data_IF_381636897978
#
_entry.id   IF_381636897978
#
_cell.length_a   1.000
_cell.length_b   1.000
_cell.length_c   1.000
_cell.angle_alpha   90.00
_cell.angle_beta   90.00
_cell.angle_gamma   90.00
#
_symmetry.space_group_name_H-M   'P 1'
#
loop_
_entity.id
_entity.type
_entity.pdbx_description
1 polymer ?
#
# COMPACT_ATOMS: atom_id res chain seq x y z
N UNK A 1 -7.53 -0.24 -1.69
CA UNK A 1 -8.90 -0.75 -1.23
C UNK A 1 -9.77 -0.26 -2.02
N UNK A 2 -10.19 -0.81 -3.02
CA UNK A 2 -11.50 -0.13 -4.08
C UNK A 2 -12.21 0.24 -3.43
N UNK A 3 -13.11 1.18 -3.64
CA UNK A 3 -14.58 1.57 -2.88
C UNK A 3 -15.38 0.30 -3.89
N UNK A 4 -16.22 -0.20 -3.12
CA UNK A 4 -17.46 -1.08 -3.59
C UNK A 4 -18.10 -0.29 -4.36
N UNK A 5 -18.57 -0.90 -5.36
CA UNK A 5 -19.48 -0.31 -6.83
C UNK A 5 -20.74 0.17 -6.44
N UNK A 6 -21.27 1.11 -6.29
CA UNK A 6 -22.77 2.06 -5.61
C UNK A 6 -23.70 1.22 -6.01
N UNK A 7 -23.69 0.76 -7.48
CA UNK A 7 -25.05 -0.01 -8.23
C UNK A 7 -24.88 -1.52 -7.52
N UNK A 8 -23.83 -2.22 -7.35
CA UNK A 8 -23.68 -3.71 -6.28
C UNK A 8 -24.16 -3.78 -5.00
N UNK A 9 -23.92 -2.61 -4.55
CA UNK A 9 -24.22 -2.18 -2.95
C UNK A 9 -25.87 -1.97 -2.94
N UNK A 10 -26.88 -1.18 -3.94
CA UNK A 10 -28.31 -1.02 -4.02
C UNK A 10 -28.50 -2.49 -4.22
N UNK A 11 -28.15 -3.39 -5.29
CA UNK A 11 -28.63 -4.53 -5.61
C UNK A 11 -28.34 -5.46 -4.26
N UNK A 12 -27.72 -5.75 -3.69
CA UNK A 12 -27.31 -6.46 -2.44
C UNK A 12 -28.27 -5.86 -1.28
N UNK A 13 -28.77 -4.67 -1.05
CA UNK A 13 -29.78 -4.51 -0.13
C UNK A 13 -30.70 -4.52 -0.65
N UNK A 14 -31.22 -4.23 -1.93
CA UNK A 14 -32.54 -4.95 -2.40
C UNK A 14 -32.82 -6.03 -2.33
N UNK A 15 -31.74 -6.87 -2.74
CA UNK A 15 -31.82 -8.70 -2.92
C UNK A 15 -32.33 -9.19 -1.21
N UNK A 16 -31.59 -8.97 -0.35
CA UNK A 16 -31.85 -8.82 1.41
C UNK A 16 -33.03 -8.24 1.54
N UNK A 17 -33.72 -7.07 0.96
CA UNK A 17 -35.30 -6.55 1.20
C UNK A 17 -36.15 -7.25 0.85
N UNK A 18 -35.98 -8.20 0.18
CA UNK A 18 -36.82 -9.09 -0.79
C UNK A 18 -36.73 -10.04 -0.33
N UNK A 19 -35.44 -10.73 0.44
CA UNK A 19 -35.31 -11.88 1.41
C UNK A 19 -36.18 -12.09 2.35
N UNK A 20 -36.57 -10.80 3.19
CA UNK A 20 -36.90 -10.78 4.22
C UNK A 20 -38.60 -10.38 4.06
N UNK A 21 -39.27 -10.10 2.73
CA UNK A 21 -40.34 -10.43 2.12
C UNK A 21 -41.36 -8.58 2.47
N UNK A 22 -39.86 -7.57 2.81
CA UNK A 22 -40.61 -6.12 2.71
C UNK A 22 -41.60 -6.03 1.92
N UNK A 23 -42.50 -5.21 1.77
CA UNK A 23 -43.25 -4.86 1.17
C UNK A 23 -43.11 -3.44 0.34
N UNK A 24 -42.74 -3.53 -0.87
CA UNK A 24 -42.07 -2.59 -1.40
C UNK A 24 -42.41 -1.98 -2.67
N UNK A 25 -43.87 -2.17 -2.71
CA UNK A 25 -44.48 -1.93 -4.04
C UNK A 25 -45.41 -0.87 -3.98
N UNK A 26 -45.90 -0.15 -2.68
CA UNK A 26 -46.70 0.99 -3.10
C UNK A 26 -45.69 2.62 -2.54
N UNK A 27 -45.47 3.16 -3.70
CA UNK A 27 -44.97 4.16 -3.16
C UNK A 27 -45.39 5.79 -2.86
N UNK A 28 -46.80 5.29 -2.56
CA UNK A 28 -47.82 6.18 -1.89
C UNK A 28 -47.32 6.42 -0.45
N UNK A 29 -47.00 5.36 -0.08
CA UNK A 29 -46.66 4.89 1.58
C UNK A 29 -45.72 5.76 2.10
N UNK A 30 -45.01 6.37 3.24
CA UNK A 30 -44.16 7.22 4.03
C UNK A 30 -43.28 6.09 4.32
N UNK A 31 -43.36 4.42 5.26
CA UNK A 31 -42.90 4.00 5.74
C UNK A 31 -42.17 3.23 4.54
N UNK A 32 -42.77 2.83 3.63
CA UNK A 32 -42.12 1.97 1.93
C UNK A 32 -41.00 2.93 1.18
N UNK A 33 -41.38 4.17 0.95
CA UNK A 33 -40.14 5.42 0.73
C UNK A 33 -39.26 5.27 1.65
N UNK A 34 -39.46 5.12 3.02
CA UNK A 34 -38.21 5.12 4.22
C UNK A 34 -37.25 4.19 3.85
N UNK A 35 -38.03 2.50 3.29
CA UNK A 35 -37.22 1.42 3.14
C UNK A 35 -36.64 1.68 2.24
N UNK A 36 -37.39 2.00 0.92
CA UNK A 36 -36.61 2.75 -0.38
C UNK A 36 -35.08 3.44 0.22
N UNK A 37 -35.14 4.48 0.81
CA UNK A 37 -33.99 5.22 0.83
C UNK A 37 -32.93 4.44 1.92
N UNK A 38 -33.37 3.11 2.78
CA UNK A 38 -32.03 2.32 3.20
C UNK A 38 -31.31 1.52 2.17
N UNK A 39 -32.11 1.31 0.78
CA UNK A 39 -31.71 0.48 0.13
C UNK A 39 -30.82 1.15 -1.11
N UNK A 40 -31.18 2.36 -1.33
CA UNK A 40 -30.83 3.47 -1.98
C UNK A 40 -29.04 4.38 -1.27
N UNK A 41 -29.51 4.37 0.19
CA UNK A 41 -28.47 5.10 0.60
C UNK A 41 -28.16 6.58 0.40
N UNK A 42 -27.25 6.70 -0.14
CA UNK A 42 -26.72 8.21 -0.21
C UNK A 42 -26.69 8.13 -2.12
N UNK A 43 -27.11 7.24 -3.30
CA UNK A 43 -27.55 7.60 -4.36
C UNK A 43 -27.88 8.94 -4.84
N UNK A 44 -27.07 9.53 -5.83
CA UNK A 44 -27.67 10.47 -6.41
C UNK A 44 -28.77 10.37 -7.59
N UNK A 45 -29.95 11.31 -7.14
CA UNK A 45 -31.24 11.36 -7.63
C UNK A 45 -31.21 10.53 -9.22
N UNK A 46 -30.40 11.03 -9.80
CA UNK A 46 -30.02 10.70 -11.19
C UNK A 46 -30.04 9.38 -11.74
N UNK A 47 -28.93 8.42 -10.53
CA UNK A 47 -29.26 7.48 -10.47
C UNK A 47 -30.16 6.33 -10.27
N UNK A 48 -30.74 6.78 -8.87
CA UNK A 48 -32.01 6.34 -8.91
C UNK A 48 -33.08 6.26 -9.73
N UNK A 49 -33.57 7.59 -10.68
CA UNK A 49 -33.98 7.46 -12.05
C UNK A 49 -34.08 7.00 -13.25
N UNK A 50 -32.44 6.80 -13.80
CA UNK A 50 -32.14 5.69 -14.52
C UNK A 50 -31.92 4.45 -13.97
N UNK A 51 -31.16 4.17 -12.97
CA UNK A 51 -30.50 2.66 -12.79
C UNK A 51 -31.44 1.67 -11.96
N UNK A 52 -32.58 2.25 -11.61
CA UNK A 52 -33.31 1.52 -10.41
C UNK A 52 -34.68 0.80 -11.63
N UNK A 53 -35.14 1.40 -12.21
CA UNK A 53 -35.44 0.71 -13.15
C UNK A 53 -35.00 -0.35 -13.86
N UNK A 54 -33.99 -0.10 -14.54
CA UNK A 54 -32.93 -1.28 -15.27
C UNK A 54 -32.58 -1.99 -14.16
N UNK A 55 -32.37 -2.21 -13.12
CA UNK A 55 -32.13 -3.07 -12.18
C UNK A 55 -33.31 -3.81 -12.24
N UNK A 56 -35.08 -2.49 -12.01
CA UNK A 56 -35.93 -3.90 -11.71
C UNK A 56 -36.63 -4.36 -12.74
N UNK A 57 -36.27 -3.84 -13.96
CA UNK A 57 -36.29 -4.47 -15.14
C UNK A 57 -35.37 -6.03 -16.00
N UNK A 58 -34.21 -5.85 -14.97
CA UNK A 58 -33.09 -7.41 -14.97
C UNK A 58 -34.19 -8.15 -14.29
N UNK A 59 -34.06 -7.73 -12.63
CA UNK A 59 -34.86 -9.05 -11.63
C UNK A 59 -36.23 -9.23 -11.93
N UNK A 60 -37.12 -8.66 -13.11
CA UNK A 60 -38.15 -9.12 -13.26
C UNK A 60 -38.18 -10.14 -14.65
N UNK A 61 -37.09 -10.24 -15.07
CA UNK A 61 -36.69 -11.39 -16.05
C UNK A 61 -35.87 -12.52 -15.87
N UNK A 62 -34.84 -12.20 -14.70
CA UNK A 62 -34.84 -13.66 -14.08
C UNK A 62 -35.38 -14.13 -13.46
N UNK A 63 -35.54 -16.01 -13.68
CA UNK A 63 -36.88 -16.35 -13.16
C UNK A 63 -36.63 -16.89 -12.08
N UNK A 64 -35.68 -16.77 -10.68
CA UNK A 64 -35.83 -17.19 -9.79
C UNK A 64 -36.23 -15.57 -8.66
N UNK A 65 -36.08 -14.68 -8.98
CA UNK A 65 -36.47 -13.61 -8.57
C UNK A 65 -38.06 -12.79 -8.51
N UNK A 66 -38.53 -13.56 -9.75
CA UNK A 66 -40.27 -13.33 -9.87
C UNK A 66 -41.36 -13.43 -8.89
N UNK A 67 -40.65 -14.36 -8.03
CA UNK A 67 -41.97 -14.36 -7.11
C UNK A 67 -41.85 -13.93 -5.99
N UNK A 68 -40.53 -13.39 -5.98
CA UNK A 68 -39.83 -12.87 -4.67
C UNK A 68 -40.60 -10.83 -4.98
N UNK A 69 -40.47 -10.76 -6.11
CA UNK A 69 -41.12 -9.26 -6.46
C UNK A 69 -42.51 -9.27 -6.34
N UNK A 70 -42.99 -10.13 -6.38
CA UNK A 70 -44.71 -10.45 -6.70
C UNK A 70 -45.01 -10.29 -4.91
N UNK A 71 -44.01 -11.22 -4.04
CA UNK A 71 -44.24 -10.91 -2.64
C UNK A 71 -44.17 -9.29 -2.19
N UNK A 72 -43.29 -9.26 -2.33
CA UNK A 72 -42.65 -7.82 -2.05
C UNK A 72 -43.95 -6.53 -2.68
N UNK A 73 -44.91 -6.97 -3.89
CA UNK A 73 -45.80 -5.67 -4.53
C UNK A 73 -45.05 -5.23 -5.78
N UNK A 74 -43.54 -5.50 -5.74
CA UNK A 74 -43.09 -4.77 -7.37
C UNK A 74 -43.48 -5.49 -8.65
N UNK A 75 -44.43 -5.98 -8.71
CA UNK A 75 -45.20 -6.47 -9.69
C UNK A 75 -46.54 -6.14 -9.76
N UNK A 76 -46.61 -5.00 -11.21
CA UNK A 76 -48.02 -4.71 -11.31
C UNK A 76 -48.43 -5.37 -11.32
N UNK A 77 -50.04 -5.67 -10.70
CA UNK A 77 -50.85 -6.75 -10.84
C UNK A 77 -52.25 -5.79 -12.65
N UNK A 78 -52.08 -4.99 -13.12
CA UNK A 78 -52.30 -4.14 -14.06
C UNK A 78 -51.52 -3.09 -14.37
N UNK A 79 -51.35 -3.43 -15.89
CA UNK A 79 -50.41 -2.43 -16.24
C UNK A 79 -48.96 -3.02 -16.70
N UNK A 80 -47.95 -1.94 -17.49
CA UNK A 80 -46.83 -1.93 -17.91
C UNK A 80 -46.06 -2.27 -16.91
N UNK A 81 -45.18 -3.43 -16.83
CA UNK A 81 -44.00 -3.17 -15.80
C UNK A 81 -42.65 -2.31 -15.98
N UNK A 82 -42.24 -1.51 -17.04
CA UNK A 82 -41.77 -0.81 -17.36
C UNK A 82 -41.64 0.62 -16.51
N UNK A 83 -43.05 0.97 -16.74
CA UNK A 83 -44.01 2.27 -16.82
C UNK A 83 -43.95 2.30 -15.37
N UNK A 84 -44.20 0.88 -14.79
CA UNK A 84 -44.67 0.75 -13.22
C UNK A 84 -43.43 1.51 -12.78
N UNK A 85 -42.41 0.40 -13.03
CA UNK A 85 -40.98 0.68 -12.77
C UNK A 85 -40.52 2.49 -12.20
N UNK A 86 -40.67 2.95 -13.66
CA UNK A 86 -40.23 4.34 -13.62
C UNK A 86 -40.83 5.35 -13.03
N UNK A 87 -42.25 4.90 -12.76
CA UNK A 87 -43.04 6.32 -11.57
C UNK A 87 -42.51 5.46 -10.07
N UNK A 88 -42.31 4.20 -9.64
CA UNK A 88 -41.82 3.60 -8.44
C UNK A 88 -40.47 4.72 -8.25
N UNK A 89 -39.13 4.43 -9.32
CA UNK A 89 -37.95 5.24 -9.67
C UNK A 89 -38.39 6.64 -9.39
N UNK A 90 -39.57 7.57 -9.21
CA UNK A 90 -39.82 8.96 -9.63
C UNK A 90 -40.21 9.16 -8.47
N UNK A 91 -41.22 8.35 -7.36
CA UNK A 91 -41.40 8.77 -6.27
C UNK A 91 -40.25 8.44 -5.19
N UNK A 92 -39.67 7.96 -5.75
CA UNK A 92 -38.56 7.23 -4.45
C UNK A 92 -37.15 8.44 -4.26
N UNK A 93 -36.68 9.02 -6.25
CA UNK A 93 -36.18 10.07 -6.57
C UNK A 93 -36.80 11.36 -5.63
N UNK A 94 -38.01 11.65 -5.80
CA UNK A 94 -38.46 12.41 -5.15
C UNK A 94 -38.96 12.79 -3.92
N UNK A 95 -39.31 11.84 -3.04
CA UNK A 95 -39.15 11.41 -1.75
C UNK A 95 -37.52 12.10 -1.31
N UNK A 96 -36.86 11.15 -1.46
CA UNK A 96 -35.12 11.37 -1.63
C UNK A 96 -34.72 13.08 -1.61
N UNK A 97 -35.08 13.40 -2.32
CA UNK A 97 -35.32 14.90 -2.79
C UNK A 97 -35.62 15.80 -1.73
N UNK A 98 -37.29 15.60 -1.19
CA UNK A 98 -38.03 15.61 -0.13
C UNK A 98 -36.82 16.07 0.75
N UNK A 99 -36.42 14.86 1.87
CA UNK A 99 -35.93 14.69 2.50
C UNK A 99 -34.24 15.41 2.75
N UNK A 100 -33.78 15.74 1.56
CA UNK A 100 -32.97 16.44 1.43
C UNK A 100 -33.07 18.05 1.68
N UNK A 101 -34.27 18.41 1.23
CA UNK A 101 -34.54 19.46 1.21
C UNK A 101 -35.11 19.99 2.33
N UNK A 102 -35.66 18.56 3.04
CA UNK A 102 -36.31 18.98 4.25
C UNK A 102 -35.14 19.16 5.38
N UNK A 103 -33.76 18.24 5.31
CA UNK A 103 -32.70 18.29 5.91
C UNK A 103 -31.58 19.52 5.81
N UNK A 104 -31.92 20.29 4.70
CA UNK A 104 -31.35 21.56 4.13
C UNK A 104 -31.91 22.74 4.91
N UNK A 105 -33.90 22.37 5.41
CA UNK A 105 -34.60 23.68 6.17
C UNK A 105 -34.40 23.28 7.65
N UNK A 106 -34.05 21.90 8.17
CA UNK A 106 -34.00 21.42 9.67
C UNK A 106 -32.41 22.40 9.38
N UNK A 107 -31.25 22.51 9.11
CA UNK A 107 -30.00 22.60 9.36
C UNK A 107 -29.83 24.62 8.93
N UNK A 108 -31.07 25.09 8.70
CA UNK A 108 -30.82 26.57 8.70
C UNK A 108 -30.59 27.05 7.46
N UNK A 109 -30.51 26.36 6.11
CA UNK A 109 -29.78 27.19 5.20
C UNK A 109 -31.12 27.02 4.30
N UNK A 110 -31.79 28.33 4.60
CA UNK A 110 -33.43 28.33 3.53
C UNK A 110 -32.21 29.36 2.36
N UNK A 111 -32.68 28.79 1.14
CA UNK A 111 -32.99 29.74 -0.23
C UNK A 111 -32.11 29.90 -1.00
N UNK A 112 -32.10 29.74 -2.66
CA UNK A 112 -31.49 29.73 -3.64
C UNK A 112 -30.22 31.13 -3.59
N UNK A 113 -30.59 31.80 -3.23
CA UNK A 113 -29.33 33.12 -3.19
C UNK A 113 -27.69 32.95 -2.47
N UNK A 114 -28.20 31.58 -1.47
CA UNK A 114 -26.97 30.63 -1.01
C UNK A 114 -26.17 29.93 -2.03
N UNK A 115 -26.71 29.43 -2.91
CA UNK A 115 -25.78 28.59 -4.14
C UNK A 115 -24.87 29.22 -4.31
N UNK A 116 -25.26 30.58 -5.38
CA UNK A 116 -23.58 31.32 -5.75
C UNK A 116 -22.55 31.23 -4.39
N UNK A 117 -22.72 31.71 -4.05
CA UNK A 117 -21.95 31.82 -2.55
C UNK A 117 -21.30 30.69 -2.03
N UNK A 118 -21.90 29.07 -1.56
CA UNK A 118 -21.63 28.02 -1.88
C UNK A 118 -20.95 27.63 -2.54
N UNK A 119 -21.10 27.96 -3.94
CA UNK A 119 -20.18 27.50 -5.27
C UNK A 119 -18.86 27.83 -4.83
N UNK A 120 -19.15 29.01 -4.87
CA UNK A 120 -17.88 30.05 -4.73
C UNK A 120 -16.75 29.85 -3.74
N UNK A 121 -17.47 29.29 -2.44
CA UNK A 121 -16.92 28.72 -0.77
C UNK A 121 -16.23 27.49 -1.19
N UNK A 122 -17.09 26.61 -1.91
CA UNK A 122 -16.46 24.98 -3.00
C UNK A 122 -15.29 25.27 -3.98
N UNK A 123 -15.43 26.16 -4.73
CA UNK A 123 -14.14 26.41 -5.53
C UNK A 123 -13.27 27.02 -5.00
N UNK A 124 -13.29 27.68 -3.84
CA UNK A 124 -11.89 28.28 -3.08
C UNK A 124 -11.67 27.09 -2.05
N UNK A 125 -12.34 26.35 -1.68
CA UNK A 125 -11.51 24.89 -1.13
C UNK A 125 -10.90 24.10 -2.12
N UNK A 126 -11.90 24.06 -3.38
CA UNK A 126 -11.40 23.20 -4.59
C UNK A 126 -9.37 23.79 -4.97
N UNK A 127 -9.67 25.30 -5.07
CA UNK A 127 -8.25 25.96 -5.58
C UNK A 127 -7.08 25.70 -3.91
N UNK A 128 -7.70 25.70 -2.93
CA UNK A 128 -7.18 25.68 -1.91
C UNK A 128 -6.89 24.51 -1.29
N UNK A 129 -7.25 22.64 -1.67
CA UNK A 129 -6.65 21.74 -1.75
C UNK A 129 -6.58 21.56 -2.69
N UNK A 130 -6.12 21.97 -3.68
CA UNK A 130 -5.34 21.85 -5.13
C UNK A 130 -4.08 22.43 -4.87
N UNK A 131 -3.69 23.73 -4.37
CA UNK A 131 -2.59 24.21 -4.10
C UNK A 131 -1.87 23.29 -2.30
N UNK A 132 -2.83 23.04 -2.01
CA UNK A 132 -1.77 21.76 -1.14
C UNK A 132 -1.43 20.31 -1.67
N UNK A 133 -1.71 20.14 -2.24
CA UNK A 133 -2.14 18.85 -2.91
C UNK A 133 -0.32 19.73 -3.74
N UNK A 134 -0.04 20.41 -4.42
CA UNK A 134 1.07 20.74 -5.35
C UNK A 134 1.65 21.20 -3.98
N UNK A 135 1.97 21.73 -2.93
CA UNK A 135 3.27 21.70 -2.31
C UNK A 135 3.10 20.62 -1.65
N UNK A 136 2.57 19.07 -1.54
CA UNK A 136 2.51 17.58 -1.12
C UNK A 136 3.89 17.29 -2.40
N UNK A 137 3.30 17.57 -2.74
CA UNK A 137 3.98 17.36 -4.73
C UNK A 137 5.18 17.65 -4.82
N UNK A 138 5.56 18.91 -4.51
CA UNK A 138 6.76 19.36 -4.51
C UNK A 138 7.88 18.93 -3.47
N UNK A 139 7.19 18.86 -2.17
CA UNK A 139 7.87 18.30 -1.06
C UNK A 139 8.08 16.54 -1.51
N UNK A 140 7.51 16.04 -1.67
CA UNK A 140 7.89 14.29 -2.26
C UNK A 140 8.45 14.64 -3.29
N UNK A 141 9.02 15.36 -3.93
CA UNK A 141 10.43 15.69 -4.85
C UNK A 141 11.42 15.57 -4.47
N UNK A 142 11.39 17.14 -3.10
CA UNK A 142 12.58 17.29 -2.74
C UNK A 142 12.93 16.36 -1.52
N UNK A 143 12.21 15.56 -0.93
CA UNK A 143 12.67 13.89 -0.01
C UNK A 143 13.05 12.92 -1.49
N UNK A 144 12.38 12.78 -2.27
CA UNK A 144 12.45 11.47 -3.48
C UNK A 144 14.43 12.06 -4.00
N UNK A 145 15.10 13.28 -4.13
CA UNK A 145 15.95 13.87 -4.63
C UNK A 145 17.16 14.18 -3.18
N UNK A 146 16.76 14.13 -2.20
CA UNK A 146 17.89 13.71 -0.94
C UNK A 146 17.64 12.21 -1.00
N UNK A 147 16.78 11.52 -1.10
CA UNK A 147 16.50 10.05 -1.11
C UNK A 147 17.84 9.45 -2.01
N UNK A 148 18.56 10.07 -3.10
CA UNK A 148 19.06 9.90 -4.28
C UNK A 148 20.92 10.20 -3.65
N UNK A 149 20.36 10.98 -3.07
CA UNK A 149 21.53 12.46 -2.75
C UNK A 149 22.53 10.94 -1.52
N UNK A 150 21.38 10.43 -0.68
CA UNK A 150 22.11 10.03 0.67
C UNK A 150 22.47 8.23 0.05
N UNK A 151 21.62 7.80 -1.25
CA UNK A 151 21.96 6.96 -1.56
C UNK A 151 23.11 6.69 -2.36
N UNK A 152 23.49 7.86 -3.36
CA UNK A 152 24.64 8.16 -4.06
C UNK A 152 26.12 8.06 -2.60
N UNK A 153 25.62 8.43 -1.64
CA UNK A 153 26.30 8.65 -0.85
C UNK A 153 26.97 7.40 -0.06
N UNK A 154 25.74 6.59 0.27
CA UNK A 154 26.22 5.30 0.34
C UNK A 154 27.21 4.45 -0.05
N UNK A 155 26.67 4.47 -1.38
CA UNK A 155 27.44 3.79 -2.29
C UNK A 155 28.89 4.21 -2.56
N UNK A 156 28.97 5.72 -2.22
CA UNK A 156 30.50 6.10 -2.53
C UNK A 156 31.34 5.10 -0.53
N UNK A 157 31.01 5.50 0.12
CA UNK A 157 31.18 5.00 1.40
C UNK A 157 31.58 3.49 1.45
N UNK A 158 30.69 2.81 0.99
CA UNK A 158 30.55 1.16 0.61
C UNK A 158 31.92 1.04 -0.11
N UNK A 159 32.26 1.85 -1.20
CA UNK A 159 32.88 2.08 -2.28
C UNK A 159 34.39 1.88 -1.57
N UNK A 160 34.53 3.12 -0.62
CA UNK A 160 35.90 3.23 -0.27
C UNK A 160 36.28 2.53 1.22
N UNK A 161 35.21 1.74 2.18
CA UNK A 161 34.93 0.89 2.90
C UNK A 161 35.65 -0.96 2.09
N UNK A 162 35.06 -0.87 0.96
CA UNK A 162 35.87 -1.99 0.26
C UNK A 162 37.36 -1.91 -0.28
N UNK A 163 37.73 -1.19 -0.96
CA UNK A 163 39.14 -0.08 -0.97
C UNK A 163 39.76 -0.40 0.11
N UNK A 164 39.36 0.26 1.11
CA UNK A 164 39.96 0.22 2.74
C UNK A 164 40.61 -1.21 2.90
N UNK A 165 39.63 -2.40 2.92
CA UNK A 165 39.76 -3.88 3.27
C UNK A 165 40.12 -4.37 2.25
N UNK A 166 40.88 -4.19 1.28
CA UNK A 166 41.30 -4.81 0.04
C UNK A 166 43.19 -4.33 0.51
N UNK A 167 43.25 -3.23 0.42
CA UNK A 167 44.51 -2.51 1.24
C UNK A 167 45.20 -2.93 2.45
N UNK A 168 44.29 -2.97 3.19
CA UNK A 168 44.13 -3.87 4.71
C UNK A 168 44.71 -5.48 4.43
N UNK A 169 43.95 -6.12 3.51
CA UNK A 169 44.44 -7.15 3.55
C UNK A 169 45.39 -7.72 2.84
N UNK A 170 46.01 -6.45 1.59
CA UNK A 170 47.24 -6.52 1.11
C UNK A 170 48.35 -6.35 1.46
N UNK A 171 48.62 -5.47 2.96
CA UNK A 171 49.16 -4.87 3.21
C UNK A 171 49.45 -6.31 4.97
N UNK A 172 48.73 -6.80 5.32
CA UNK A 172 48.43 -7.72 5.99
C UNK A 172 48.81 -9.14 4.94
N UNK A 173 49.06 -9.41 3.80
CA UNK A 173 49.54 -10.37 3.40
C UNK A 173 51.05 -10.19 2.86
N UNK A 174 51.64 -8.57 2.52
CA UNK A 174 53.08 -8.35 2.23
C UNK A 174 53.36 -8.50 3.89
N UNK A 175 52.56 -7.77 5.06
CA UNK A 175 53.48 -8.53 6.12
C UNK A 175 53.93 -10.28 6.54
N UNK A 176 52.86 -10.86 6.19
CA UNK A 176 53.23 -12.58 6.27
C UNK A 176 54.45 -12.79 5.74
N UNK A 177 54.98 -12.47 4.19
CA UNK A 177 55.89 -12.60 3.11
C UNK A 177 56.72 -12.12 3.87
N UNK A 178 57.16 -10.94 3.97
CA UNK A 178 57.85 -10.43 4.76
C UNK A 178 58.02 -9.66 6.30
N UNK A 179 58.20 -10.62 7.05
CA UNK A 179 58.21 -10.93 8.44
C UNK A 179 59.08 -9.81 8.85
N UNK A 180 60.10 -9.38 8.47
CA UNK A 180 61.43 -8.49 8.81
C UNK A 180 60.78 -7.27 8.77
N UNK A 181 59.77 -7.06 7.77
CA UNK A 181 59.20 -5.43 7.65
C UNK A 181 57.84 -5.08 8.22
N UNK A 182 57.12 -6.04 9.19
CA UNK A 182 56.13 -6.88 9.67
C UNK A 182 55.90 -5.26 10.24
N UNK A 183 56.70 -4.69 11.34
CA UNK A 183 56.59 -3.80 12.43
C UNK A 183 56.17 -2.39 11.72
N UNK A 184 56.80 -2.46 10.50
CA UNK A 184 56.61 -1.28 9.97
C UNK A 184 54.81 -0.95 9.39
N UNK A 185 54.70 -2.13 8.74
CA UNK A 185 53.33 -2.14 7.73
C UNK A 185 51.94 -2.56 8.76
N UNK A 186 52.60 -2.89 9.93
CA UNK A 186 51.41 -2.70 11.09
C UNK A 186 51.32 -1.15 11.81
N UNK A 187 52.45 -0.57 11.41
CA UNK A 187 52.43 1.06 12.06
C UNK A 187 51.67 1.57 11.35
N UNK A 188 52.04 1.72 9.47
CA UNK A 188 51.51 2.42 8.59
C UNK A 188 49.97 2.20 8.42
N UNK A 189 49.32 0.80 8.71
CA UNK A 189 47.85 0.63 9.26
C UNK A 189 47.56 1.15 10.86
N UNK A 190 47.89 1.35 11.22
CA UNK A 190 47.37 1.90 12.82
C UNK A 190 47.43 3.47 12.49
N UNK A 191 48.42 4.29 11.73
CA UNK A 191 48.42 5.21 11.59
C UNK A 191 46.85 5.55 10.32
N UNK A 192 46.72 4.92 9.70
CA UNK A 192 45.51 5.35 8.83
C UNK A 192 44.15 5.20 9.12
N UNK A 193 44.49 4.08 10.46
CA UNK A 193 43.14 4.03 11.30
C UNK A 193 42.93 4.99 12.53
N UNK A 194 43.75 5.57 12.50
CA UNK A 194 44.02 7.33 13.55
C UNK A 194 44.57 6.79 14.72
N UNK A 195 45.04 5.53 14.85
CA UNK A 195 45.73 5.20 16.16
C UNK A 195 47.41 5.52 16.30
N UNK A 196 47.52 6.53 16.28
CA UNK A 196 48.69 7.19 16.40
C UNK A 196 49.64 6.57 17.48
N UNK A 197 49.33 6.52 18.52
CA UNK A 197 50.12 6.19 19.39
C UNK A 197 50.87 4.46 19.10
N UNK A 198 49.45 3.79 18.98
CA UNK A 198 50.42 2.13 18.67
C UNK A 198 51.13 2.56 17.51
N UNK A 199 51.02 2.84 16.45
CA UNK A 199 51.69 3.56 15.06
C UNK A 199 53.63 3.72 15.38
N UNK A 200 53.44 4.72 16.59
CA UNK A 200 54.81 4.97 17.14
C UNK A 200 55.17 3.79 17.79
N UNK A 201 54.66 3.10 18.97
CA UNK A 201 54.41 1.72 19.32
C UNK A 201 54.99 0.91 18.83
N UNK A 202 54.82 0.29 17.60
CA UNK A 202 54.67 -0.61 16.63
C UNK A 202 56.65 -0.41 15.81
N UNK A 203 56.52 0.99 15.41
CA UNK A 203 57.94 1.44 15.15
C UNK A 203 59.07 1.31 16.05
N UNK A 204 58.58 1.35 17.07
CA UNK A 204 59.88 1.74 18.36
C UNK A 204 60.11 -0.20 18.78
N UNK A 205 59.66 -1.05 18.08
CA UNK A 205 59.40 -2.53 18.02
C UNK A 205 61.37 -2.85 17.75
N UNK A 206 61.68 -3.57 18.85
CA UNK A 206 63.29 -3.68 17.88
C UNK A 206 62.66 -4.70 16.21
N UNK A 207 63.71 -4.75 15.59
CA UNK A 207 63.92 -5.47 14.26
C UNK A 207 64.28 -7.13 15.05
N UNK A 208 63.11 -7.93 14.51
CA UNK A 208 63.21 -9.16 14.96
C UNK A 208 64.07 -9.61 13.92
N UNK A 209 65.29 -9.62 14.43
CA UNK A 209 66.81 -10.62 13.47
C UNK A 209 66.31 -12.04 13.88
N UNK A 210 66.34 -12.82 12.50
CA UNK A 210 65.85 -14.26 12.65
C UNK A 210 66.63 -14.88 11.96
N UNK A 211 67.33 -15.76 12.23
CA UNK A 211 67.91 -17.58 11.51
C UNK A 211 67.53 -17.81 10.82
N UNK A 212 68.03 -18.35 9.62
CA UNK A 212 67.22 -18.83 8.68
C UNK A 212 67.10 -20.08 8.55
N UNK A 213 66.97 -20.98 9.70
CA UNK A 213 66.56 -22.31 10.19
C UNK A 213 65.07 -23.04 10.34
N UNK A 214 64.18 -22.80 8.70
CA UNK A 214 63.54 -23.75 8.93
C UNK A 214 63.55 -24.25 7.37
N UNK A 215 64.24 -25.59 7.57
CA UNK A 215 64.52 -26.40 6.37
C UNK A 215 62.80 -26.67 5.68
N UNK A 216 62.45 -26.02 4.21
CA UNK A 216 61.71 -26.24 3.59
C UNK A 216 61.94 -27.94 2.99
N UNK A 217 61.43 -29.26 3.42
CA UNK A 217 61.42 -30.32 3.25
C UNK A 217 60.97 -30.00 2.01
N UNK A 218 60.99 -30.27 0.95
CA UNK A 218 60.34 -30.42 -0.28
C UNK A 218 59.37 -32.05 -0.22
N UNK A 219 57.89 -31.54 -0.37
CA UNK A 219 57.09 -32.28 -0.55
C UNK A 219 56.98 -33.80 -0.92
N UNK A 220 57.01 -34.98 -0.80
CA UNK A 220 56.14 -36.11 -0.86
C UNK A 220 55.41 -36.56 -1.80
N UNK A 221 55.41 -36.34 -2.97
CA UNK A 221 54.32 -36.87 -4.01
C UNK A 221 53.78 -37.96 -3.99
N UNK A 222 51.97 -37.59 -3.41
CA UNK A 222 51.65 -38.09 -3.06
C UNK A 222 50.32 -38.29 -4.95
N UNK A 223 50.43 -39.62 -5.59
CA UNK A 223 49.94 -39.96 -6.31
C UNK A 223 48.31 -39.72 -6.29
N UNK A 224 48.08 -39.46 -7.80
CA UNK A 224 46.78 -39.01 -8.78
C UNK A 224 45.95 -40.12 -8.00
N UNK A 225 44.67 -39.60 -7.63
CA UNK A 225 43.00 -40.57 -7.53
C UNK A 225 42.34 -39.70 -8.91
N UNK A 226 41.63 -40.25 -9.85
CA UNK A 226 40.23 -39.93 -10.57
C UNK A 226 39.35 -39.09 -9.47
N UNK A 227 38.78 -38.19 -11.08
CA UNK A 227 37.28 -37.98 -10.52
C UNK A 227 36.11 -38.64 -10.25
N UNK A 228 35.80 -38.40 -8.65
CA UNK A 228 34.94 -38.76 -8.36
C UNK A 228 33.61 -37.21 -7.68
N UNK A 229 32.40 -37.38 -8.55
CA UNK A 229 31.11 -36.54 -8.11
C UNK A 229 31.20 -36.16 -7.11
N UNK A 230 31.04 -35.06 -6.61
CA UNK A 230 30.84 -34.25 -5.24
C UNK A 230 29.34 -33.91 -5.05
N UNK A 231 28.36 -34.81 -4.85
CA UNK A 231 27.13 -33.92 -4.73
C UNK A 231 26.91 -32.79 -4.09
N UNK A 232 25.69 -31.94 -4.91
CA UNK A 232 25.52 -30.69 -4.41
C UNK A 232 24.41 -31.05 -2.76
N UNK A 233 25.30 -30.25 -1.81
CA UNK A 233 24.44 -30.40 -0.68
C UNK A 233 23.08 -28.67 -1.10
N UNK A 234 21.55 -29.03 -0.73
CA UNK A 234 21.27 -28.55 -0.92
C UNK A 234 21.07 -26.92 -0.44
N UNK A 235 20.42 -25.70 -0.87
CA UNK A 235 20.57 -24.81 -0.80
C UNK A 235 19.61 -24.36 0.85
N UNK A 236 20.07 -23.59 1.87
CA UNK A 236 19.12 -22.99 3.03
C UNK A 236 18.06 -22.25 2.52
N UNK A 237 16.85 -23.15 3.08
CA UNK A 237 15.12 -21.89 2.61
C UNK A 237 15.56 -20.92 3.47
N UNK A 238 15.23 -19.93 2.30
CA UNK A 238 14.81 -18.14 3.24
C UNK A 238 14.22 -18.52 4.31
N UNK A 239 14.20 -17.65 5.32
CA UNK A 239 13.34 -17.32 6.55
C UNK A 239 12.23 -16.35 6.39
N UNK A 240 11.42 -17.14 6.42
CA UNK A 240 9.79 -16.52 6.74
C UNK A 240 9.74 -15.42 7.55
N UNK A 241 9.52 -14.37 7.27
CA UNK A 241 8.88 -12.98 8.48
C UNK A 241 8.08 -13.45 9.25
N UNK A 242 8.59 -13.38 10.77
CA UNK A 242 7.83 -13.46 12.25
C UNK A 242 7.26 -12.12 11.91
N UNK A 243 5.57 -12.56 12.13
CA UNK A 243 4.39 -11.72 11.99
C UNK A 243 4.07 -11.57 13.04
N UNK A 244 4.56 -10.30 14.30
CA UNK A 244 4.29 -9.94 15.44
C UNK A 244 2.47 -9.66 15.58
N UNK A 245 2.42 -10.64 16.12
CA UNK A 245 1.41 -10.03 17.03
C UNK A 245 1.44 -9.15 18.18
N UNK A 246 0.19 -7.85 18.04
CA UNK A 246 0.40 -7.24 19.48
C UNK A 246 -0.29 -7.65 20.53
N UNK A 247 0.48 -7.42 21.86
CA UNK A 247 0.05 -7.59 22.85
C UNK A 247 -1.47 -6.95 23.26
N UNK A 248 -2.27 -8.10 24.15
CA UNK A 248 -3.25 -7.54 24.59
C UNK A 248 -2.67 -7.05 26.21
N UNK A 249 -3.19 -5.61 26.37
CA UNK A 249 -3.07 -4.81 27.39
C UNK A 249 -4.45 -5.89 28.38
N UNK A 250 -3.57 -5.97 29.67
CA UNK A 250 -4.37 -6.10 30.92
C UNK A 250 -4.33 -4.77 31.79
#
# INVERSE_FOLDING_TARGET
MTAPDPMRTMENRLLHSLDQGLFLGDGRDGAVLAEWMVICGDLPDSTILCDLPVLLGRLSRDGGQVDRLSRCGLLPKQGSRPLFFQALAAQVASHARRLADHARDLSGESAPSAFPARIDALRRQGEHLRGQIDVLFDAGYAVEKERERLEESCRRLTATLDKLRAEIADSLDSFLVDRAGAARTLAQLAEAAGLVDRAQALRALPRLAFSPAVAVQPARDPARPTRGRIALAPAPRPREPQLRHPASSG
#
